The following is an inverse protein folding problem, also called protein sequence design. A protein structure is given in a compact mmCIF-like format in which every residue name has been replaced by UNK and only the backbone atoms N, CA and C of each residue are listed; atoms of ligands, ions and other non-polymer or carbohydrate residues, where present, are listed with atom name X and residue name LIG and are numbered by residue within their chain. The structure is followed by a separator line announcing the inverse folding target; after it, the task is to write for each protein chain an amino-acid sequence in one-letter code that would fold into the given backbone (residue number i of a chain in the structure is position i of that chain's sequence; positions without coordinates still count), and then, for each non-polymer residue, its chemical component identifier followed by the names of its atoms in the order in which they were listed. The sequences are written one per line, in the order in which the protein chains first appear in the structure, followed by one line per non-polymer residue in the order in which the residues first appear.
data_IF_995225226857
#
_entry.id   IF_995225226857
#
_cell.length_a   1.000
_cell.length_b   1.000
_cell.length_c   1.000
_cell.angle_alpha   90.00
_cell.angle_beta   90.00
_cell.angle_gamma   90.00
#
_symmetry.space_group_name_H-M   'P 1'
#
loop_
_entity.id
_entity.type
_entity.pdbx_description
1 polymer ?
#
# COMPACT_ATOMS: atom_id res chain seq x y z
N UNK A 1 -26.20 -2.52 1.63
CA UNK A 1 -26.51 -1.55 2.39
C UNK A 1 -25.64 -0.76 2.46
N UNK A 2 -25.00 0.87 1.98
CA UNK A 2 -24.32 1.82 2.94
C UNK A 2 -25.19 2.59 3.51
N UNK A 3 -24.56 2.88 4.69
CA UNK A 3 -25.24 3.94 5.33
C UNK A 3 -24.67 5.51 5.28
N UNK A 4 -25.67 6.48 4.70
CA UNK A 4 -25.38 8.02 4.51
C UNK A 4 -25.33 8.78 6.01
N UNK A 5 -24.09 9.33 5.88
CA UNK A 5 -23.69 10.36 7.26
C UNK A 5 -23.63 11.62 6.89
N UNK A 6 -24.09 12.32 7.55
CA UNK A 6 -23.91 13.64 8.06
C UNK A 6 -23.09 14.02 8.29
N UNK A 7 -21.51 14.99 8.32
CA UNK A 7 -20.70 15.53 9.22
C UNK A 7 -20.90 17.19 8.85
N UNK A 8 -21.32 17.58 9.78
CA UNK A 8 -21.36 18.77 9.98
C UNK A 8 -19.89 19.91 9.59
N UNK A 9 -19.35 19.34 8.44
CA UNK A 9 -18.41 19.98 7.86
C UNK A 9 -18.31 20.17 6.42
N UNK A 10 -18.96 21.37 6.05
CA UNK A 10 -19.08 21.54 4.26
C UNK A 10 -18.02 21.46 3.91
N UNK A 11 -17.25 20.61 2.76
CA UNK A 11 -16.25 20.20 2.11
C UNK A 11 -16.18 21.21 1.44
N UNK A 12 -16.22 22.60 1.26
CA UNK A 12 -15.78 23.25 0.00
C UNK A 12 -14.02 23.18 -0.25
N UNK A 13 -14.13 22.60 -2.34
CA UNK A 13 -13.00 22.69 -2.69
C UNK A 13 -12.66 24.64 -2.69
N UNK A 14 -11.94 25.33 -2.41
CA UNK A 14 -11.38 26.45 -2.83
C UNK A 14 -10.31 26.18 -3.67
N UNK A 15 -10.26 26.98 -4.79
CA UNK A 15 -8.87 27.03 -5.67
C UNK A 15 -7.80 28.41 -4.70
N UNK A 16 -7.13 27.39 -5.06
CA UNK A 16 -5.67 28.49 -4.45
C UNK A 16 -5.57 29.89 -5.17
N UNK A 17 -5.59 30.95 -4.50
CA UNK A 17 -5.51 32.08 -5.21
C UNK A 17 -3.23 32.24 -5.29
N UNK A 18 -3.69 32.67 -6.90
CA UNK A 18 -2.52 33.36 -7.27
C UNK A 18 -1.91 34.33 -6.51
N UNK A 19 -0.64 33.96 -6.25
CA UNK A 19 0.10 35.58 -5.59
C UNK A 19 0.94 36.23 -6.66
N UNK A 20 0.56 37.23 -7.17
CA UNK A 20 1.43 37.90 -8.08
C UNK A 20 2.76 38.45 -7.20
N UNK A 21 4.01 38.12 -7.71
CA UNK A 21 5.10 39.13 -7.31
C UNK A 21 5.17 40.04 -8.18
N UNK A 22 5.45 41.15 -7.59
CA UNK A 22 6.23 42.55 -7.68
C UNK A 22 7.60 41.92 -7.90
N UNK A 23 8.27 42.40 -9.11
CA UNK A 23 10.00 42.75 -9.84
C UNK A 23 10.38 43.83 -9.45
N UNK A 24 11.37 43.46 -8.22
CA UNK A 24 12.19 45.01 -8.56
C UNK A 24 13.42 44.40 -8.78
N UNK A 25 13.92 44.95 -9.64
CA UNK A 25 15.28 44.20 -10.20
C UNK A 25 16.11 45.02 -9.47
N UNK A 26 17.54 44.42 -9.03
CA UNK A 26 18.69 45.38 -8.28
C UNK A 26 19.48 45.41 -9.74
N UNK A 27 20.28 45.91 -10.40
CA UNK A 27 21.41 46.16 -11.05
C UNK A 27 22.77 45.86 -10.48
N UNK A 28 23.28 44.79 -10.70
CA UNK A 28 24.51 44.14 -10.68
C UNK A 28 25.43 44.77 -11.80
N UNK A 29 26.91 45.14 -11.53
CA UNK A 29 27.70 45.54 -12.26
C UNK A 29 28.57 44.58 -12.31
N UNK A 30 28.71 44.56 -13.65
CA UNK A 30 29.75 43.28 -14.71
C UNK A 30 31.16 43.86 -14.07
N UNK A 31 31.88 42.84 -13.16
CA UNK A 31 33.32 42.31 -12.52
C UNK A 31 33.44 41.23 -13.49
N UNK A 32 34.37 41.19 -14.31
CA UNK A 32 35.48 40.09 -14.59
C UNK A 32 35.47 38.65 -14.39
N UNK A 33 34.46 37.70 -14.55
CA UNK A 33 34.66 36.72 -14.93
C UNK A 33 35.72 35.95 -15.02
N UNK A 34 36.84 35.44 -14.44
CA UNK A 34 37.71 34.64 -14.84
C UNK A 34 36.89 33.18 -15.22
N UNK A 35 36.87 32.33 -16.55
CA UNK A 35 36.61 31.48 -17.39
C UNK A 35 37.81 30.51 -16.36
N UNK A 36 37.46 29.72 -15.26
CA UNK A 36 38.09 28.63 -14.70
C UNK A 36 37.56 27.30 -15.79
N UNK A 37 38.09 26.99 -16.91
CA UNK A 37 37.89 25.73 -17.51
C UNK A 37 38.04 24.62 -16.96
N UNK A 38 36.44 24.48 -15.98
CA UNK A 38 35.96 23.30 -15.15
C UNK A 38 36.29 22.44 -16.10
N UNK A 39 37.36 21.57 -16.25
CA UNK A 39 37.42 19.89 -16.99
C UNK A 39 36.06 18.61 -16.58
N UNK A 40 35.24 18.76 -17.76
CA UNK A 40 34.08 17.92 -17.46
C UNK A 40 34.69 16.81 -16.49
N UNK A 41 33.57 16.93 -14.89
CA UNK A 41 33.77 16.06 -14.67
C UNK A 41 32.80 14.54 -15.25
N UNK A 42 33.52 13.39 -15.78
CA UNK A 42 33.37 12.66 -16.26
C UNK A 42 31.57 12.14 -15.36
N UNK A 43 30.80 12.70 -15.73
CA UNK A 43 29.61 11.83 -15.31
C UNK A 43 29.36 9.97 -15.12
N UNK A 44 29.41 10.02 -13.91
CA UNK A 44 29.54 8.67 -13.70
C UNK A 44 28.02 7.88 -14.50
N UNK A 45 27.85 6.97 -15.24
CA UNK A 45 26.72 6.58 -15.72
C UNK A 45 25.61 6.66 -14.99
N UNK A 46 24.20 6.99 -15.36
CA UNK A 46 23.52 7.25 -14.14
C UNK A 46 22.89 5.98 -13.75
N UNK A 47 22.73 4.61 -12.89
CA UNK A 47 22.62 3.53 -12.95
C UNK A 47 20.90 3.66 -11.95
N UNK A 48 20.41 3.17 -12.61
CA UNK A 48 18.70 3.85 -12.47
C UNK A 48 18.87 2.16 -10.87
N UNK A 49 18.01 2.60 -10.00
CA UNK A 49 17.44 1.74 -8.84
C UNK A 49 16.25 1.64 -8.33
N UNK A 50 15.72 0.26 -8.30
CA UNK A 50 14.68 -0.39 -7.97
C UNK A 50 14.69 -0.10 -6.46
N UNK A 51 14.20 -0.08 -5.77
CA UNK A 51 13.50 -0.74 -4.34
C UNK A 51 12.65 -1.31 -4.37
N UNK A 52 12.52 -2.82 -3.86
CA UNK A 52 11.19 -3.91 -3.75
C UNK A 52 11.46 -3.50 -1.81
N UNK A 53 9.90 -3.34 -1.56
CA UNK A 53 9.68 -3.28 -0.24
C UNK A 53 8.76 -4.48 0.53
N UNK A 54 9.34 -5.43 0.68
CA UNK A 54 8.75 -7.03 1.40
C UNK A 54 9.39 -8.07 0.51
N UNK A 55 10.41 -9.08 1.04
CA UNK A 55 10.64 -10.19 0.97
C UNK A 55 9.83 -11.54 0.59
N UNK A 56 8.73 -10.96 0.22
CA UNK A 56 7.71 -12.65 0.18
C UNK A 56 7.72 -13.02 -1.35
N UNK A 57 6.55 -13.56 -1.70
CA UNK A 57 6.32 -14.04 -3.00
C UNK A 57 6.70 -13.46 -4.22
N UNK A 58 5.57 -11.89 -4.00
CA UNK A 58 5.65 -11.39 -5.26
C UNK A 58 6.58 -10.04 -5.37
N UNK A 59 7.11 -9.73 -3.79
CA UNK A 59 8.56 -9.02 -4.44
C UNK A 59 9.73 -9.58 -5.07
N UNK A 60 10.02 -10.70 -4.27
CA UNK A 60 11.19 -11.26 -4.42
C UNK A 60 10.98 -12.42 -5.92
N UNK A 61 9.85 -12.65 -6.43
CA UNK A 61 9.38 -12.82 -8.07
C UNK A 61 9.67 -11.65 -8.49
N UNK A 62 9.36 -10.42 -8.33
CA UNK A 62 9.22 -9.68 -9.39
C UNK A 62 10.73 -8.33 -9.36
N UNK A 63 11.77 -8.60 -8.32
CA UNK A 63 12.42 -8.41 -8.11
C UNK A 63 13.82 -8.99 -9.45
N UNK A 64 13.67 -10.33 -9.19
CA UNK A 64 14.20 -12.24 -9.84
C UNK A 64 14.22 -11.23 -11.35
N UNK A 65 12.54 -11.17 -12.07
CA UNK A 65 11.76 -10.60 -13.23
C UNK A 65 12.71 -9.35 -13.53
N UNK A 66 12.57 -8.18 -12.72
CA UNK A 66 13.48 -6.71 -12.93
C UNK A 66 14.59 -7.25 -13.81
N UNK A 67 15.33 -7.48 -13.02
CA UNK A 67 16.83 -8.03 -12.59
C UNK A 67 17.15 -9.03 -14.44
N UNK A 68 16.67 -9.88 -14.20
CA UNK A 68 16.80 -10.67 -15.99
C UNK A 68 16.51 -9.96 -17.20
N UNK A 69 15.68 -8.68 -16.86
CA UNK A 69 15.76 -8.16 -18.36
C UNK A 69 16.48 -7.17 -18.35
N UNK A 70 16.81 -6.23 -17.06
CA UNK A 70 17.52 -5.34 -17.05
C UNK A 70 19.02 -5.60 -15.77
N UNK A 71 20.24 -6.53 -16.49
CA UNK A 71 20.97 -6.99 -15.61
C UNK A 71 21.80 -6.33 -14.72
N UNK A 72 21.98 -5.31 -15.26
CA UNK A 72 22.82 -3.48 -14.38
C UNK A 72 21.51 -2.79 -13.83
N UNK A 73 20.34 -3.28 -14.02
CA UNK A 73 19.66 -2.17 -12.94
C UNK A 73 19.91 -2.47 -11.30
N UNK A 74 19.98 -1.75 -10.50
CA UNK A 74 20.45 -1.87 -8.78
C UNK A 74 19.09 -2.51 -8.22
N UNK A 75 18.90 -3.60 -7.68
CA UNK A 75 17.71 -3.80 -7.24
C UNK A 75 17.97 -4.17 -5.59
N UNK A 76 17.42 -3.29 -4.83
CA UNK A 76 17.17 -3.55 -3.53
C UNK A 76 15.75 -4.19 -3.15
N UNK A 77 15.99 -5.14 -2.33
CA UNK A 77 14.66 -5.96 -1.88
C UNK A 77 14.80 -5.19 0.01
N UNK A 78 13.67 -4.75 0.67
CA UNK A 78 13.89 -4.38 2.17
C UNK A 78 12.70 -5.40 2.71
N UNK A 79 13.38 -6.12 3.61
CA UNK A 79 12.52 -7.28 4.49
C UNK A 79 12.68 -7.16 5.70
N UNK A 80 11.63 -6.64 6.80
CA UNK A 80 11.45 -6.37 8.15
C UNK A 80 12.09 -7.85 8.67
N UNK A 81 11.38 -8.43 7.96
CA UNK A 81 12.08 -10.05 9.03
C UNK A 81 12.70 -11.30 8.53
N UNK A 82 12.75 -12.44 8.16
CA UNK A 82 12.68 -13.18 7.28
C UNK A 82 12.25 -13.57 5.77
N UNK A 83 12.70 -13.00 4.81
CA UNK A 83 12.67 -13.28 3.68
C UNK A 83 11.50 -14.86 3.67
N UNK A 84 10.25 -14.90 2.87
CA UNK A 84 9.57 -15.89 2.02
C UNK A 84 8.94 -16.23 3.29
N UNK A 85 8.85 -15.80 4.59
CA UNK A 85 7.81 -16.62 5.48
C UNK A 85 6.85 -17.25 5.41
N UNK A 86 5.93 -16.39 5.09
CA UNK A 86 4.56 -17.39 4.27
C UNK A 86 4.60 -18.44 3.39
N UNK A 87 5.61 -18.27 2.24
CA UNK A 87 6.29 -19.55 1.56
C UNK A 87 6.39 -20.48 2.23
N UNK A 88 7.36 -20.47 3.46
CA UNK A 88 8.02 -21.73 4.03
C UNK A 88 6.91 -21.94 5.01
N UNK A 89 5.85 -21.41 5.65
CA UNK A 89 4.80 -22.26 6.53
C UNK A 89 3.75 -22.24 5.39
N UNK A 90 3.21 -22.05 4.54
CA UNK A 90 2.47 -22.41 3.06
C UNK A 90 1.90 -23.94 3.10
N UNK A 91 1.13 -24.53 3.28
CA UNK A 91 0.46 -25.63 2.81
C UNK A 91 1.23 -26.75 3.56
N UNK A 92 1.16 -26.36 4.87
CA UNK A 92 1.80 -27.22 6.17
C UNK A 92 3.33 -27.53 5.82
N UNK A 93 3.52 -26.40 5.63
CA UNK A 93 5.23 -26.13 5.34
C UNK A 93 5.95 -26.79 3.72
N UNK A 94 4.93 -26.94 3.15
CA UNK A 94 5.45 -27.81 1.50
C UNK A 94 5.21 -26.81 1.05
N UNK A 95 4.77 -25.87 0.65
CA UNK A 95 4.19 -24.85 -0.28
C UNK A 95 3.28 -25.15 -1.22
N UNK A 96 2.08 -24.91 -1.23
CA UNK A 96 1.06 -25.23 -1.93
C UNK A 96 1.19 -23.95 -3.22
N UNK A 97 2.11 -24.05 -4.52
CA UNK A 97 2.95 -23.28 -5.64
C UNK A 97 1.62 -22.33 -6.12
N UNK A 98 0.89 -23.39 -6.67
CA UNK A 98 -0.46 -23.13 -7.84
C UNK A 98 -1.44 -24.18 -7.91
N UNK A 99 -2.38 -24.24 -8.88
CA UNK A 99 -3.35 -25.28 -9.06
C UNK A 99 -3.02 -25.03 -10.58
N UNK A 100 -3.26 -26.65 -10.93
CA UNK A 100 -3.72 -26.98 -12.35
C UNK A 100 -4.74 -27.22 -12.58
N UNK A 101 -5.77 -27.64 -12.06
CA UNK A 101 -7.23 -27.41 -12.41
C UNK A 101 -7.63 -25.73 -12.91
N UNK A 102 -7.29 -25.14 -12.44
CA UNK A 102 -7.92 -23.90 -13.42
C UNK A 102 -6.23 -23.09 -14.06
N UNK A 103 -6.30 -23.65 -15.24
CA UNK A 103 -5.42 -23.13 -16.82
C UNK A 103 -5.86 -22.49 -17.54
N UNK A 104 -7.41 -22.48 -17.15
CA UNK A 104 -8.53 -21.20 -17.96
C UNK A 104 -8.73 -20.03 -17.14
N UNK A 105 -8.11 -18.98 -17.51
CA UNK A 105 -7.88 -17.50 -16.77
C UNK A 105 -8.87 -16.86 -16.31
N UNK A 106 -10.13 -17.90 -16.76
CA UNK A 106 -11.56 -16.92 -16.35
C UNK A 106 -11.84 -17.64 -15.38
N UNK A 107 -11.45 -18.80 -15.34
CA UNK A 107 -11.83 -20.34 -14.37
C UNK A 107 -11.47 -20.23 -13.15
N UNK A 108 -9.92 -19.92 -13.54
CA UNK A 108 -9.06 -18.92 -12.38
C UNK A 108 -9.27 -17.74 -11.49
N UNK A 109 -10.04 -16.70 -12.51
CA UNK A 109 -10.37 -15.52 -11.97
C UNK A 109 -11.24 -15.72 -11.01
N UNK A 110 -12.21 -16.88 -10.93
CA UNK A 110 -13.16 -17.35 -10.30
C UNK A 110 -12.86 -17.70 -9.17
N UNK A 111 -11.95 -18.04 -8.58
CA UNK A 111 -11.47 -18.64 -7.61
C UNK A 111 -10.54 -17.43 -6.40
N UNK A 112 -11.16 -16.32 -7.00
CA UNK A 112 -10.99 -14.59 -6.48
C UNK A 112 -12.17 -14.44 -5.70
N UNK A 113 -12.62 -14.69 -4.63
CA UNK A 113 -13.99 -13.71 -3.75
C UNK A 113 -13.58 -12.69 -3.86
N UNK A 114 -12.76 -11.59 -4.06
CA UNK A 114 -12.33 -10.53 -4.51
C UNK A 114 -11.43 -10.15 -5.65
N UNK A 115 -11.73 -9.15 -6.32
CA UNK A 115 -10.72 -8.80 -7.53
C UNK A 115 -11.11 -9.59 -8.78
N UNK A 116 -12.15 -10.62 -8.28
CA UNK A 116 -12.59 -11.42 -9.66
C UNK A 116 -13.01 -10.88 -11.02
N UNK A 117 -13.35 -10.12 -10.87
CA UNK A 117 -13.87 -9.14 -12.04
C UNK A 117 -13.10 -8.34 -12.65
N UNK A 118 -11.95 -7.51 -12.09
CA UNK A 118 -10.94 -6.85 -12.42
C UNK A 118 -9.53 -8.37 -13.00
N UNK A 119 -9.73 -9.42 -12.36
CA UNK A 119 -8.40 -10.63 -13.04
C UNK A 119 -8.82 -11.33 -14.24
N UNK A 120 -10.32 -10.77 -14.73
CA UNK A 120 -10.63 -12.14 -15.88
C UNK A 120 -9.97 -11.33 -17.02
N UNK A 121 -9.21 -10.03 -16.57
CA UNK A 121 -8.87 -9.21 -18.26
C UNK A 121 -7.42 -10.60 -18.45
N UNK A 122 -6.37 -9.38 -18.88
CA UNK A 122 -4.96 -9.94 -18.98
C UNK A 122 -4.15 -9.95 -18.34
N UNK A 123 -4.41 -10.38 -16.91
CA UNK A 123 -3.59 -10.25 -15.34
C UNK A 123 -3.24 -11.61 -15.59
N UNK A 124 -3.83 -12.67 -15.27
CA UNK A 124 -3.55 -14.18 -15.83
C UNK A 124 -2.91 -14.69 -17.29
N UNK A 125 -3.34 -14.03 -18.05
CA UNK A 125 -3.08 -14.43 -19.77
C UNK A 125 -1.37 -14.05 -19.25
N UNK A 126 -0.91 -12.87 -18.80
CA UNK A 126 0.57 -12.74 -18.91
C UNK A 126 1.46 -13.24 -18.19
N UNK A 127 1.53 -14.25 -16.90
CA UNK A 127 1.41 -15.38 -16.59
C UNK A 127 0.51 -16.01 -15.14
N UNK A 128 0.31 -17.26 -15.62
CA UNK A 128 -0.96 -18.40 -15.72
C UNK A 128 -0.51 -19.07 -14.64
N UNK A 129 -0.68 -20.30 -14.64
CA UNK A 129 -0.75 -21.52 -13.39
C UNK A 129 0.68 -22.14 -14.13
N UNK A 130 0.51 -21.89 -15.57
CA UNK A 130 1.40 -22.99 -16.33
C UNK A 130 2.60 -22.12 -16.31
N UNK A 131 2.85 -21.17 -16.38
CA UNK A 131 3.88 -19.86 -16.80
C UNK A 131 4.55 -20.55 -15.34
N UNK A 132 4.15 -20.43 -14.08
CA UNK A 132 4.74 -20.78 -12.79
C UNK A 132 5.22 -22.02 -12.62
N UNK A 133 4.30 -22.94 -13.17
CA UNK A 133 4.91 -23.92 -13.01
C UNK A 133 6.33 -24.50 -14.19
N UNK A 134 6.21 -23.63 -15.63
CA UNK A 134 7.46 -24.12 -16.13
C UNK A 134 8.97 -22.72 -15.63
N UNK A 135 8.16 -22.26 -14.94
CA UNK A 135 9.05 -21.15 -14.00
C UNK A 135 10.13 -21.94 -13.06
N UNK A 136 9.38 -22.48 -12.36
CA UNK A 136 10.00 -23.34 -11.44
C UNK A 136 10.64 -24.73 -11.80
N UNK A 137 10.09 -25.59 -12.42
CA UNK A 137 10.76 -26.78 -13.32
C UNK A 137 12.40 -26.49 -13.50
N UNK A 138 11.92 -25.19 -14.74
CA UNK A 138 13.44 -24.69 -15.21
C UNK A 138 14.59 -24.17 -14.70
N UNK A 139 14.15 -24.13 -12.89
CA UNK A 139 15.03 -23.46 -12.21
C UNK A 139 15.80 -25.01 -11.23
N UNK A 140 14.95 -25.52 -11.61
CA UNK A 140 15.61 -27.01 -11.23
C UNK A 140 14.05 -27.76 -10.03
N UNK A 141 13.20 -26.98 -9.53
CA UNK A 141 12.33 -27.63 -8.92
C UNK A 141 11.62 -28.80 -9.33
N UNK A 142 11.36 -30.07 -8.62
CA UNK A 142 10.39 -30.74 -9.32
C UNK A 142 9.33 -30.82 -8.40
N UNK A 143 8.39 -30.78 -9.31
CA UNK A 143 6.79 -30.33 -9.06
C UNK A 143 5.93 -31.82 -9.04
N UNK A 144 4.79 -31.79 -8.07
CA UNK A 144 4.02 -33.12 -7.80
C UNK A 144 2.34 -32.32 -8.08
N UNK A 145 1.76 -33.02 -8.78
CA UNK A 145 0.07 -32.54 -8.58
C UNK A 145 -0.51 -33.23 -7.84
N UNK A 146 -1.44 -32.74 -6.67
CA UNK A 146 -1.96 -33.98 -5.99
C UNK A 146 -3.64 -33.56 -6.88
N UNK A 147 -4.64 -34.67 -6.38
CA UNK A 147 -5.83 -35.13 -6.53
C UNK A 147 -6.94 -33.61 -7.10
N UNK A 148 -6.76 -32.49 -6.42
CA UNK A 148 -7.53 -31.45 -5.80
C UNK A 148 -6.81 -30.30 -7.11
N UNK A 149 -5.66 -30.73 -7.66
CA UNK A 149 -5.07 -30.16 -8.95
C UNK A 149 -4.02 -28.98 -8.08
N UNK A 150 -3.65 -29.15 -6.61
CA UNK A 150 -2.49 -28.12 -5.97
C UNK A 150 -1.43 -28.97 -6.50
N UNK A 151 -0.66 -27.57 -6.74
CA UNK A 151 1.36 -28.05 -6.97
C UNK A 151 1.78 -27.90 -5.60
N UNK A 152 2.87 -28.91 -5.45
CA UNK A 152 3.54 -29.35 -4.75
C UNK A 152 5.08 -29.48 -5.22
N UNK A 153 6.14 -28.86 -4.45
CA UNK A 153 7.26 -29.89 -4.50
C UNK A 153 7.62 -31.38 -4.26
N UNK A 154 7.92 -32.25 -5.14
CA UNK A 154 8.01 -33.27 -5.06
C UNK A 154 8.99 -33.88 -3.85
N UNK A 155 9.52 -32.66 -3.25
CA UNK A 155 10.49 -33.06 -1.66
C UNK A 155 9.33 -32.56 -0.31
N UNK A 156 8.20 -32.67 -0.59
CA UNK A 156 7.25 -32.42 0.31
C UNK A 156 8.17 -31.03 1.03
N UNK A 157 8.61 -30.15 0.67
CA UNK A 157 9.30 -29.18 2.02
C UNK A 157 9.20 -28.00 0.96
N UNK A 158 8.68 -26.92 1.50
CA UNK A 158 8.62 -25.51 1.45
C UNK A 158 10.12 -24.75 0.90
N UNK A 159 11.15 -25.57 1.88
CA UNK A 159 12.51 -24.85 1.57
C UNK A 159 12.85 -24.78 -0.10
N UNK A 160 12.93 -25.93 -0.54
CA UNK A 160 12.97 -26.08 -2.44
C UNK A 160 12.65 -24.80 -2.81
N UNK A 161 10.89 -24.27 -2.09
CA UNK A 161 10.78 -23.36 -3.43
C UNK A 161 11.29 -22.17 -2.67
N UNK A 162 11.79 -22.17 -0.99
CA UNK A 162 12.62 -20.74 -1.12
C UNK A 162 13.85 -20.48 -1.56
N UNK A 163 14.35 -21.87 -1.26
CA UNK A 163 16.04 -22.11 -1.90
C UNK A 163 16.04 -21.66 -3.26
N UNK A 164 15.27 -21.82 -4.02
CA UNK A 164 15.10 -21.81 -5.58
C UNK A 164 15.07 -20.05 -5.60
N UNK A 165 14.22 -19.56 -5.05
CA UNK A 165 14.10 -18.01 -5.61
C UNK A 165 15.21 -17.31 -4.93
N UNK A 166 15.91 -17.54 -3.33
CA UNK A 166 17.10 -16.85 -2.65
C UNK A 166 18.37 -17.55 -3.63
N UNK A 167 18.55 -18.52 -4.38
CA UNK A 167 19.22 -18.51 -4.86
C UNK A 167 19.22 -17.90 -6.69
N UNK A 168 18.12 -17.52 -7.37
CA UNK A 168 17.91 -17.12 -8.39
C UNK A 168 18.38 -15.49 -8.31
N UNK A 169 17.92 -14.97 -7.26
CA UNK A 169 17.87 -13.82 -6.05
C UNK A 169 19.51 -13.53 -6.21
N UNK A 170 20.16 -14.20 -5.68
CA UNK A 170 20.94 -14.29 -5.58
C UNK A 170 22.16 -14.21 -6.79
N UNK A 171 21.71 -14.77 -7.47
CA UNK A 171 22.49 -15.08 -9.33
C UNK A 171 22.44 -13.85 -9.68
N UNK A 172 21.11 -13.23 -9.76
CA UNK A 172 21.15 -12.17 -10.20
C UNK A 172 21.45 -10.71 -10.13
N UNK A 173 21.99 -10.94 -8.86
CA UNK A 173 22.35 -9.68 -8.06
C UNK A 173 21.54 -9.14 -7.14
N UNK A 174 20.85 -9.46 -6.99
CA UNK A 174 19.66 -8.53 -6.54
C UNK A 174 19.69 -8.22 -4.64
N UNK A 175 19.94 -7.00 -4.30
CA UNK A 175 20.38 -7.20 -2.98
C UNK A 175 19.31 -6.92 -2.09
N UNK A 176 19.25 -8.23 -0.80
CA UNK A 176 18.56 -8.26 -0.10
C UNK A 176 18.79 -7.86 1.33
N UNK A 177 17.77 -6.80 1.72
CA UNK A 177 18.42 -6.41 3.15
C UNK A 177 17.39 -7.11 4.07
N UNK A 178 17.70 -7.54 5.21
CA UNK A 178 16.65 -7.72 6.49
C UNK A 178 16.76 -7.60 7.46
N UNK A 179 15.87 -7.81 8.30
CA UNK A 179 16.00 -6.92 10.11
C UNK A 179 15.64 -4.92 9.59
N UNK A 180 14.97 -4.65 8.32
CA UNK A 180 14.77 -3.46 7.84
C UNK A 180 13.16 -2.96 7.66
N UNK A 181 13.38 -1.74 8.60
CA UNK A 181 11.80 -1.70 8.38
C UNK A 181 11.90 0.07 7.09
N UNK A 182 10.65 -0.25 6.27
CA UNK A 182 10.40 1.44 6.03
C UNK A 182 9.54 2.26 6.45
N UNK A 183 9.65 2.79 6.83
CA UNK A 183 9.05 3.90 8.17
C UNK A 183 8.16 5.48 7.35
N UNK A 184 8.95 5.04 6.44
CA UNK A 184 8.04 6.58 5.34
C UNK A 184 8.60 6.68 4.07
N UNK A 185 7.77 7.10 2.99
CA UNK A 185 8.10 6.82 2.14
C UNK A 185 7.61 8.84 1.31
N UNK A 186 8.43 9.36 0.31
CA UNK A 186 8.43 10.66 -0.41
C UNK A 186 8.80 10.68 -1.46
N UNK A 187 7.65 11.44 -2.03
CA UNK A 187 8.02 11.77 -3.92
C UNK A 187 8.96 13.15 -3.74
N UNK A 188 10.06 12.83 -4.45
CA UNK A 188 10.91 14.02 -4.66
C UNK A 188 10.31 15.45 -5.91
N UNK A 189 10.72 16.70 -6.32
CA UNK A 189 10.36 17.34 -7.29
C UNK A 189 10.50 16.26 -8.83
N UNK A 190 11.75 15.60 -8.55
CA UNK A 190 12.48 14.97 -9.59
C UNK A 190 11.59 13.96 -9.98
N UNK A 191 10.57 13.36 -9.39
CA UNK A 191 10.41 12.27 -9.29
C UNK A 191 10.32 11.22 -8.51
N UNK A 192 11.39 11.08 -8.28
CA UNK A 192 12.02 10.06 -7.34
C UNK A 192 11.58 9.68 -6.00
N UNK A 193 11.82 8.18 -5.66
CA UNK A 193 11.26 8.09 -4.57
C UNK A 193 12.77 7.86 -3.33
N UNK A 194 11.91 9.12 -2.32
CA UNK A 194 13.11 8.94 -0.91
C UNK A 194 12.31 7.89 -0.04
N UNK A 195 13.17 6.80 0.48
CA UNK A 195 12.58 6.29 1.47
C UNK A 195 13.53 6.24 3.09
N UNK A 196 12.71 6.10 3.70
CA UNK A 196 13.25 6.22 4.95
C UNK A 196 13.47 4.87 5.45
N UNK A 197 14.63 4.24 6.36
CA UNK A 197 14.25 2.80 6.52
C UNK A 197 15.06 3.01 7.70
N UNK A 198 14.94 2.61 9.17
CA UNK A 198 14.71 2.22 9.89
C UNK A 198 15.68 0.66 10.76
N UNK A 199 16.16 0.13 11.59
CA UNK A 199 16.66 -0.70 12.01
C UNK A 199 15.52 -1.30 13.01
N UNK A 200 15.03 -1.88 13.53
CA UNK A 200 14.16 -2.42 14.45
C UNK A 200 14.47 -2.61 16.35
N UNK A 201 15.76 -2.34 16.34
CA UNK A 201 17.08 -2.22 17.59
C UNK A 201 17.58 -1.09 17.44
N UNK A 202 17.66 -0.23 16.49
CA UNK A 202 18.99 0.76 17.06
C UNK A 202 18.50 2.23 16.62
N UNK A 203 17.21 2.80 16.25
CA UNK A 203 16.82 4.08 15.58
C UNK A 203 17.64 4.60 14.55
N UNK A 204 18.76 3.97 14.08
CA UNK A 204 19.72 4.80 12.87
C UNK A 204 19.04 4.68 11.60
N UNK A 205 17.95 5.89 11.40
CA UNK A 205 17.12 6.41 9.83
C UNK A 205 18.49 6.37 8.73
N UNK A 206 18.31 5.21 7.94
CA UNK A 206 19.13 5.73 6.32
C UNK A 206 18.06 5.53 5.37
N UNK A 207 18.60 6.63 4.58
CA UNK A 207 17.98 7.30 3.29
C UNK A 207 17.90 6.42 2.30
N UNK A 208 17.57 6.22 1.31
CA UNK A 208 17.59 5.55 -0.06
C UNK A 208 16.48 6.31 -1.05
N UNK A 209 17.05 7.21 -2.07
CA UNK A 209 16.36 7.58 -3.55
C UNK A 209 16.47 5.83 -4.48
N UNK A 210 15.40 6.63 -5.02
CA UNK A 210 14.51 4.97 -5.55
C UNK A 210 13.86 5.82 -7.26
N UNK A 211 14.81 5.29 -8.23
CA UNK A 211 14.03 5.61 -9.49
C UNK A 211 12.32 4.48 -9.65
N UNK A 212 12.01 3.55 -9.05
CA UNK A 212 11.04 2.97 -9.37
C UNK A 212 11.00 2.19 -7.40
N UNK A 213 9.59 1.85 -7.64
CA UNK A 213 9.12 1.73 -6.04
C UNK A 213 7.97 0.76 -6.09
N UNK A 214 8.73 -0.88 -5.95
CA UNK A 214 7.56 -1.98 -6.12
C UNK A 214 7.21 -2.33 -4.02
N UNK A 215 5.99 -1.91 -3.90
CA UNK A 215 4.97 -2.33 -2.87
C UNK A 215 4.54 -3.94 -2.94
N UNK A 216 5.61 -4.62 -2.21
CA UNK A 216 5.03 -6.28 -2.12
C UNK A 216 4.99 -7.21 -0.69
N UNK A 217 4.54 -5.86 0.30
CA UNK A 217 4.69 -6.06 1.57
C UNK A 217 3.40 -7.58 2.63
N UNK A 218 2.24 -7.55 0.86
CA UNK A 218 1.67 -8.34 1.84
C UNK A 218 0.01 -7.57 2.53
N UNK A 219 -0.78 -8.97 3.08
CA UNK A 219 -1.85 -8.28 3.88
C UNK A 219 -1.10 -7.37 4.94
N UNK A 220 0.26 -6.97 5.26
CA UNK A 220 0.93 -6.29 6.35
C UNK A 220 0.38 -4.85 6.67
N UNK A 221 0.15 -4.59 7.75
CA UNK A 221 -1.36 -2.94 7.81
C UNK A 221 0.08 -1.94 7.72
N UNK A 222 1.27 -1.95 8.03
CA UNK A 222 2.34 -0.84 7.52
C UNK A 222 2.67 -0.97 5.99
N UNK A 223 1.98 -2.01 5.25
CA UNK A 223 1.78 -1.65 3.61
C UNK A 223 0.67 -0.72 3.63
N UNK A 224 0.12 -0.74 4.27
CA UNK A 224 -1.68 0.66 4.03
C UNK A 224 -1.21 1.75 4.43
N UNK A 225 -0.22 1.69 5.31
CA UNK A 225 0.08 3.57 5.65
C UNK A 225 0.97 3.99 4.91
N UNK A 226 2.08 2.98 3.93
CA UNK A 226 3.04 3.50 3.29
C UNK A 226 2.30 4.01 1.66
N UNK A 227 1.26 2.90 1.43
CA UNK A 227 0.43 3.01 0.44
C UNK A 227 -0.29 4.75 0.33
N UNK A 228 -1.21 4.72 1.33
CA UNK A 228 -1.38 6.19 1.95
C UNK A 228 -0.59 7.46 2.18
N UNK A 229 0.74 7.18 2.67
CA UNK A 229 1.61 8.60 2.30
C UNK A 229 1.57 8.85 0.92
N UNK A 230 1.22 7.99 -0.40
CA UNK A 230 1.44 8.11 -2.01
C UNK A 230 0.43 8.36 -2.38
N UNK A 231 -0.66 8.33 -1.65
CA UNK A 231 -1.95 9.12 -2.21
C UNK A 231 -2.58 7.72 -2.21
N UNK A 232 -2.78 6.74 -2.29
CA UNK A 232 -3.73 6.18 -1.89
C UNK A 232 -4.86 5.57 -1.08
N UNK A 233 -6.27 5.62 -1.38
CA UNK A 233 -7.27 4.96 -0.53
C UNK A 233 -7.22 3.74 0.14
N UNK A 234 -7.29 4.00 1.83
CA UNK A 234 -7.19 3.11 2.77
C UNK A 234 -8.37 2.51 3.06
N UNK A 235 -8.58 1.43 3.43
CA UNK A 235 -9.95 0.64 4.62
C UNK A 235 -9.15 0.14 5.22
N UNK A 236 -9.97 0.91 6.80
CA UNK A 236 -9.49 0.68 8.12
C UNK A 236 -9.98 -1.00 7.78
N UNK A 237 -8.89 -2.00 8.42
CA UNK A 237 -9.07 -3.60 8.21
C UNK A 237 -9.60 -3.77 9.19
N UNK A 238 -9.73 -3.24 10.55
CA UNK A 238 -10.51 -3.41 11.84
C UNK A 238 -10.99 -2.28 12.35
N UNK A 239 -12.24 -1.77 12.66
CA UNK A 239 -13.03 -1.26 13.54
C UNK A 239 -14.30 -2.07 14.31
N UNK A 240 -14.17 -1.56 15.48
CA UNK A 240 -15.53 -1.82 15.97
C UNK A 240 -17.09 -0.46 15.31
N UNK A 241 -17.80 -1.36 15.15
CA UNK A 241 -19.13 -0.49 15.06
C UNK A 241 -20.02 -0.94 15.58
N UNK A 242 -20.63 0.48 16.33
CA UNK A 242 -21.60 -0.02 16.73
C UNK A 242 -22.91 1.18 16.42
N UNK A 243 -24.15 0.70 16.25
CA UNK A 243 -25.66 1.87 15.72
C UNK A 243 -26.26 1.67 16.94
N UNK A 244 -26.39 2.93 17.12
CA UNK A 244 -27.45 3.31 18.08
C UNK A 244 -28.94 4.02 17.39
N UNK A 245 -30.04 3.31 17.48
CA UNK A 245 -31.33 3.83 17.02
C UNK A 245 -32.31 3.88 17.93
N UNK A 246 -32.68 5.38 17.99
CA UNK A 246 -34.02 5.66 18.97
C UNK A 246 -34.90 4.85 19.13
N UNK A 247 -35.35 4.57 20.36
CA UNK A 247 -36.70 3.98 20.65
C UNK A 247 -36.54 2.41 20.01
N UNK A 248 -35.69 1.94 19.79
CA UNK A 248 -35.42 0.67 19.63
C UNK A 248 -34.97 -0.51 21.02
N UNK A 249 -36.08 -1.25 21.61
CA UNK A 249 -35.43 -1.89 22.71
C UNK A 249 -34.96 -3.71 21.65
N UNK A 250 -34.16 -3.34 21.52
CA UNK A 250 -33.29 -4.79 21.09
C UNK A 250 -32.28 -5.56 21.36
N UNK A 251 -31.95 -6.41 21.04
CA UNK A 251 -30.99 -6.62 21.42
C UNK A 251 -29.54 -6.44 21.42
N UNK A 252 -29.09 -5.59 21.94
CA UNK A 252 -27.94 -4.61 21.64
C UNK A 252 -26.63 -5.00 21.07
N UNK A 253 -26.46 -6.46 21.00
CA UNK A 253 -25.07 -7.56 20.42
C UNK A 253 -25.28 -7.22 19.18
N UNK A 254 -26.08 -7.45 18.39
CA UNK A 254 -26.34 -7.86 16.81
C UNK A 254 -26.12 -6.62 16.14
N UNK A 255 -26.19 -5.31 17.03
CA UNK A 255 -26.05 -4.11 16.59
C UNK A 255 -24.64 -3.75 16.93
N UNK A 256 -23.43 -4.84 17.39
CA UNK A 256 -22.56 -4.22 17.21
C UNK A 256 -21.58 -5.19 16.33
N UNK A 257 -20.46 -4.64 15.20
CA UNK A 257 -19.72 -5.79 14.38
C UNK A 257 -18.60 -4.82 14.06
N UNK A 258 -17.48 -6.28 14.54
CA UNK A 258 -16.44 -5.92 14.08
C UNK A 258 -15.48 -5.96 12.69
N UNK A 259 -15.00 -5.13 11.91
CA UNK A 259 -14.79 -5.39 10.89
C UNK A 259 -14.25 -4.64 9.69
N UNK A 260 -13.56 -4.51 8.57
CA UNK A 260 -12.87 -3.89 8.08
C UNK A 260 -14.69 -2.30 7.64
N UNK A 261 -13.88 -1.31 7.90
CA UNK A 261 -14.63 0.06 7.19
C UNK A 261 -14.31 0.96 5.98
N UNK A 262 -14.83 0.79 5.23
CA UNK A 262 -14.57 2.02 3.92
C UNK A 262 -15.28 3.27 4.59
N UNK A 263 -14.70 4.28 4.27
CA UNK A 263 -15.08 5.71 4.47
C UNK A 263 -15.18 6.61 2.69
N UNK A 264 -15.84 6.92 2.00
CA UNK A 264 -16.39 7.27 1.45
C UNK A 264 -17.06 9.21 0.88
N UNK A 265 -16.63 9.47 -0.04
CA UNK A 265 -17.42 11.23 -0.02
C UNK A 265 -18.33 11.13 0.38
N UNK A 266 -19.21 10.00 0.16
CA UNK A 266 -21.17 10.11 0.40
C UNK A 266 -21.50 9.46 1.94
N UNK A 267 -20.92 9.08 2.10
CA UNK A 267 -20.86 8.04 3.94
C UNK A 267 -19.89 6.62 4.09
N UNK A 268 -20.36 5.85 5.16
CA UNK A 268 -19.86 4.91 5.11
C UNK A 268 -20.24 3.27 4.29
N UNK A 269 -19.10 2.07 3.76
CA UNK A 269 -19.19 1.25 3.68
C UNK A 269 -18.30 0.15 4.67
N UNK A 270 -18.26 -0.87 3.41
CA UNK A 270 -17.55 -1.64 3.97
C UNK A 270 -18.00 -3.05 4.43
N UNK A 271 -16.87 -4.00 5.42
CA UNK A 271 -17.95 -5.47 5.15
C UNK A 271 -18.70 -5.35 6.88
N UNK A 272 -17.39 -4.44 8.00
CA UNK A 272 -18.59 -4.02 9.07
C UNK A 272 -20.20 -3.38 8.93
N UNK A 273 -20.03 -1.88 8.16
CA UNK A 273 -21.85 -1.60 7.94
C UNK A 273 -22.44 -2.47 7.03
N UNK A 274 -21.96 -3.06 5.55
CA UNK A 274 -22.84 -4.25 5.44
C UNK A 274 -23.58 -4.86 6.21
N UNK A 275 -22.58 -5.98 7.67
CA UNK A 275 -22.98 -6.61 8.07
C UNK A 275 -24.39 -5.83 9.32
N UNK A 276 -23.34 -4.66 9.91
CA UNK A 276 -24.25 -3.79 11.06
C UNK A 276 -26.27 -3.81 9.73
N UNK A 277 -25.93 -3.02 8.57
CA UNK A 277 -27.41 -2.68 8.43
C UNK A 277 -27.89 -4.04 7.94
N UNK A 278 -27.70 -5.05 7.70
CA UNK A 278 -28.58 -6.46 7.26
C UNK A 278 -28.99 -6.96 8.56
N UNK A 279 -28.09 -6.97 10.11
CA UNK A 279 -28.90 -7.33 11.28
C UNK A 279 -30.03 -5.92 11.33
N UNK A 280 -29.65 -4.79 11.85
CA UNK A 280 -30.29 -3.63 11.61
C UNK A 280 -31.43 -3.27 10.41
N UNK A 281 -31.34 -4.22 9.94
CA UNK A 281 -32.49 -3.91 8.25
C UNK A 281 -33.63 -3.36 8.43
N UNK A 282 -34.43 -4.40 9.58
CA UNK A 282 -36.11 -3.61 9.92
C UNK A 282 -36.10 -2.89 10.62
N UNK A 283 -34.98 -2.71 12.01
CA UNK A 283 -35.10 -1.46 12.42
C UNK A 283 -34.67 -0.01 11.76
N UNK A 284 -33.86 0.11 11.11
CA UNK A 284 -33.84 0.73 10.35
C UNK A 284 -34.43 1.46 9.64
N UNK A 285 -35.36 0.82 8.91
CA UNK A 285 -36.67 0.89 8.26
C UNK A 285 -37.51 1.45 8.83
N UNK A 286 -37.93 1.25 10.25
CA UNK A 286 -38.69 1.50 11.48
C UNK A 286 -38.19 2.91 11.36
N UNK A 287 -36.58 3.30 11.93
CA UNK A 287 -36.40 4.57 12.18
C UNK A 287 -35.90 5.54 10.78
N UNK A 288 -36.58 5.34 9.69
CA UNK A 288 -36.39 6.23 8.42
C UNK A 288 -34.64 6.00 8.00
N UNK A 289 -34.51 5.04 8.36
CA UNK A 289 -32.81 5.33 8.11
C UNK A 289 -32.23 5.99 9.06
N UNK A 290 -32.83 6.44 10.37
CA UNK A 290 -31.38 7.56 11.00
C UNK A 290 -31.68 6.77 12.53
N UNK A 291 -30.40 7.24 13.00
CA UNK A 291 -29.50 7.24 13.90
C UNK A 291 -28.19 7.48 14.41
N UNK A 292 -27.31 6.89 15.82
CA UNK A 292 -25.81 7.30 15.28
C UNK A 292 -24.82 6.02 15.07
N UNK A 293 -24.16 6.52 14.43
CA UNK A 293 -23.48 5.32 14.78
C UNK A 293 -21.83 5.07 15.32
N UNK A 294 -21.81 4.54 16.65
CA UNK A 294 -20.10 4.73 16.82
C UNK A 294 -19.56 3.58 16.45
N UNK A 295 -18.07 4.55 16.31
CA UNK A 295 -16.80 3.49 15.08
C UNK A 295 -15.95 3.65 16.50
N UNK A 296 -15.00 2.86 16.80
CA UNK A 296 -13.89 2.26 17.57
C UNK A 296 -13.07 2.35 16.33
N UNK A 297 -11.92 3.04 16.48
CA UNK A 297 -11.26 2.97 15.45
C UNK A 297 -9.88 2.41 15.70
N UNK A 298 -10.10 2.13 17.34
CA UNK A 298 -8.60 1.14 17.59
C UNK A 298 -9.60 -0.01 18.33
N UNK A 299 -9.85 -0.75 17.65
CA UNK A 299 -10.55 -1.89 18.90
C UNK A 299 -9.89 -2.71 19.86
N UNK A 300 -8.71 -2.81 19.54
CA UNK A 300 -7.70 -3.74 20.06
C UNK A 300 -6.80 -3.01 21.59
N UNK A 301 -6.83 -1.58 21.42
CA UNK A 301 -6.41 -0.72 22.23
C UNK A 301 -7.28 -0.11 23.22
N UNK A 302 -6.96 0.00 24.70
CA UNK A 302 -8.05 0.66 25.70
C UNK A 302 -7.57 1.72 25.29
N UNK A 303 -8.58 2.77 26.09
CA UNK A 303 -7.97 4.25 25.72
C UNK A 303 -6.94 4.71 26.28
N UNK A 304 -6.42 4.29 27.86
CA UNK A 304 -5.14 4.67 28.07
C UNK A 304 -4.12 4.31 26.99
N UNK A 305 -3.79 3.23 26.42
CA UNK A 305 -3.04 2.57 25.72
C UNK A 305 -2.71 3.47 24.18
N UNK A 306 -4.25 4.57 23.70
CA UNK A 306 -4.24 5.39 23.05
C UNK A 306 -3.22 6.76 23.29
N UNK A 307 -3.98 7.22 25.19
CA UNK A 307 -3.44 8.11 25.12
C UNK A 307 -1.50 8.26 25.77
N UNK A 308 -1.31 6.91 25.93
CA UNK A 308 0.06 6.70 25.72
C UNK A 308 0.74 7.22 24.34
N UNK A 309 0.43 6.73 23.50
CA UNK A 309 0.89 6.93 22.33
C UNK A 309 0.49 8.25 21.95
N UNK A 310 -0.37 8.75 22.11
CA UNK A 310 -0.12 10.08 21.80
C UNK A 310 0.60 10.82 22.82
N UNK A 311 0.61 10.66 24.23
CA UNK A 311 1.54 11.42 24.69
C UNK A 311 3.55 11.33 24.42
N UNK A 312 3.31 9.75 24.38
CA UNK A 312 4.41 9.36 23.36
C UNK A 312 5.29 10.28 22.26
N UNK A 313 4.04 10.16 21.14
CA UNK A 313 3.74 11.20 19.70
C UNK A 313 4.32 12.58 20.50
N UNK A 314 3.78 12.85 21.72
CA UNK A 314 3.88 14.74 21.78
C UNK A 314 5.53 14.71 22.01
N UNK A 315 5.80 14.19 22.90
CA UNK A 315 7.08 13.90 23.73
C UNK A 315 8.37 13.68 22.58
N UNK A 316 8.29 12.79 21.04
CA UNK A 316 9.59 12.56 20.11
C UNK A 316 9.14 13.24 19.39
N UNK A 317 7.69 14.26 19.11
CA UNK A 317 8.02 15.09 18.19
C UNK A 317 7.22 16.98 18.53
N UNK A 318 7.94 17.24 19.52
CA UNK A 318 6.95 18.47 20.14
C UNK A 318 6.96 19.20 19.46
N UNK A 319 7.81 19.79 18.29
CA UNK A 319 7.90 20.71 17.41
C UNK A 319 7.47 20.24 16.39
N UNK A 320 6.78 19.44 15.70
CA UNK A 320 6.11 19.14 14.39
C UNK A 320 4.22 19.38 14.77
N UNK A 321 3.80 20.32 13.48
CA UNK A 321 2.56 20.43 13.38
C UNK A 321 1.62 19.06 14.25
N UNK A 322 0.71 19.28 14.61
CA UNK A 322 -0.39 18.19 14.77
C UNK A 322 -1.04 17.83 13.08
N UNK A 323 -1.04 18.23 12.10
CA UNK A 323 -1.56 17.81 10.51
C UNK A 323 -0.29 16.89 10.06
N UNK A 324 0.65 17.07 10.49
CA UNK A 324 1.86 16.66 9.68
C UNK A 324 2.38 15.28 10.41
N UNK A 325 2.14 14.82 11.38
CA UNK A 325 2.43 13.97 12.78
C UNK A 325 1.38 13.25 13.12
N UNK A 326 0.92 12.26 12.06
CA UNK A 326 0.11 11.12 12.82
C UNK A 326 0.88 9.87 13.64
N UNK A 327 0.23 9.62 14.79
CA UNK A 327 0.95 8.55 15.45
C UNK A 327 1.15 7.62 14.48
N UNK A 328 2.05 6.98 14.35
CA UNK A 328 2.02 5.51 13.04
C UNK A 328 1.29 4.44 13.58
N UNK A 329 0.96 4.00 14.95
CA UNK A 329 0.91 3.28 15.18
C UNK A 329 -1.16 3.02 14.65
N UNK A 330 -1.74 3.97 14.26
CA UNK A 330 -3.24 4.69 14.45
C UNK A 330 -3.73 4.11 13.00
N UNK A 331 -2.49 3.93 11.67
CA UNK A 331 -2.78 4.26 10.41
C UNK A 331 -3.85 4.96 9.63
N UNK A 332 -4.02 6.26 10.18
CA UNK A 332 -5.26 7.00 10.04
C UNK A 332 -4.38 8.10 8.88
N UNK A 333 -5.31 7.72 7.91
CA UNK A 333 -5.24 9.00 6.53
C UNK A 333 -4.74 10.37 7.00
N UNK A 334 -4.19 11.02 6.30
CA UNK A 334 -3.84 12.30 6.85
C UNK A 334 -5.30 13.55 6.85
N UNK A 335 -6.44 12.78 5.97
CA UNK A 335 -7.11 13.67 5.91
C UNK A 335 -8.22 13.09 6.68
N UNK A 336 -8.58 12.25 7.60
CA UNK A 336 -8.80 11.96 8.58
C UNK A 336 -8.49 11.88 10.19
N UNK A 337 -6.87 12.12 10.03
CA UNK A 337 -6.54 12.63 11.03
C UNK A 337 -6.93 14.42 11.37
N UNK A 338 -7.10 14.73 10.31
CA UNK A 338 -7.41 16.51 10.21
C UNK A 338 -9.00 16.36 11.12
N UNK A 339 -9.67 15.57 10.39
CA UNK A 339 -10.99 15.48 10.27
C UNK A 339 -11.30 15.46 11.99
N UNK A 340 -10.36 14.32 12.88
CA UNK A 340 -10.67 14.12 14.01
C UNK A 340 -10.02 15.45 14.82
N UNK A 341 -8.87 16.02 14.37
CA UNK A 341 -8.65 17.17 14.91
C UNK A 341 -9.84 18.39 15.28
N UNK A 342 -9.95 18.45 13.89
CA UNK A 342 -11.05 19.99 13.57
C UNK A 342 -12.64 19.20 14.50
N UNK A 343 -12.70 18.12 15.04
CA UNK A 343 -14.13 17.80 15.35
C UNK A 343 -14.15 18.23 17.34
N UNK A 344 -12.49 18.10 17.33
CA UNK A 344 -12.45 18.48 18.66
C UNK A 344 -12.04 19.74 18.73
N UNK A 345 -12.15 20.81 17.67
CA UNK A 345 -11.38 21.86 18.09
C UNK A 345 -10.42 22.60 18.37
N UNK A 346 -9.31 21.35 17.56
CA UNK A 346 -8.21 21.35 17.89
C UNK A 346 -7.40 22.05 15.84
N UNK A 347 -6.77 23.44 16.05
CA UNK A 347 -5.98 23.75 15.03
C UNK A 347 -5.25 23.13 14.85
N UNK A 348 -5.14 22.32 13.53
CA UNK A 348 -4.04 21.30 12.76
C UNK A 348 -2.67 22.02 12.88
N UNK A 349 -2.73 23.34 13.03
CA UNK A 349 -1.75 23.73 12.82
C UNK A 349 -0.70 24.17 14.21
N UNK A 350 -1.48 23.74 15.29
CA UNK A 350 -0.93 23.90 16.38
C UNK A 350 0.12 22.64 16.48
N UNK A 351 1.34 23.12 17.20
CA UNK A 351 2.38 22.17 17.80
C UNK A 351 1.81 21.15 18.90
N UNK A 352 3.00 20.24 18.62
CA UNK A 352 2.39 18.90 19.83
C UNK A 352 2.93 19.40 21.24
N UNK A 353 3.90 20.21 21.39
CA UNK A 353 4.06 20.68 22.88
C UNK A 353 3.05 21.38 23.28
N UNK A 354 2.46 21.73 22.76
CA UNK A 354 0.81 23.13 22.92
C UNK A 354 0.13 22.11 23.68
N UNK A 355 0.26 20.76 22.72
CA UNK A 355 -1.52 20.28 23.31
C UNK A 355 -1.40 19.92 24.83
N UNK A 356 -2.56 20.50 25.44
CA UNK A 356 -2.86 20.50 27.27
C UNK A 356 -3.29 18.66 27.10
N UNK A 357 -2.80 17.68 28.17
CA UNK A 357 -3.53 16.53 29.02
C UNK A 357 -5.05 16.75 28.51
N UNK A 358 -5.66 17.56 29.08
CA UNK A 358 -6.93 17.45 28.53
C UNK A 358 -7.66 17.15 26.92
N UNK A 359 -6.52 17.97 26.22
CA UNK A 359 -6.85 17.66 24.42
C UNK A 359 -6.12 16.44 24.40
N UNK A 360 -5.02 15.69 24.92
CA UNK A 360 -4.88 14.43 24.64
C UNK A 360 -6.15 13.55 25.27
N UNK A 361 -6.51 13.16 26.08
CA UNK A 361 -7.49 12.56 26.68
C UNK A 361 -8.88 12.62 25.69
N UNK A 362 -9.28 14.16 25.33
CA UNK A 362 -10.56 14.22 24.52
C UNK A 362 -10.23 13.61 22.98
N UNK A 363 -8.87 13.94 22.77
CA UNK A 363 -8.13 13.05 20.83
C UNK A 363 -8.46 11.80 21.36
N UNK A 364 -8.01 10.81 22.37
CA UNK A 364 -8.20 9.21 22.68
C UNK A 364 -9.57 8.93 22.73
N UNK A 365 -10.52 9.95 23.29
CA UNK A 365 -11.66 9.12 23.51
C UNK A 365 -12.42 9.28 22.06
N UNK A 366 -12.63 10.33 21.45
CA UNK A 366 -12.91 10.43 19.99
C UNK A 366 -12.21 9.04 19.14
N UNK A 367 -11.00 8.71 19.41
CA UNK A 367 -10.35 8.09 18.55
C UNK A 367 -11.41 6.35 18.70
N UNK A 368 -11.62 6.33 20.48
CA UNK A 368 -11.84 5.11 21.02
C UNK A 368 -13.76 5.32 20.37
N UNK A 369 -14.34 6.13 20.59
CA UNK A 369 -15.40 6.71 20.35
C UNK A 369 -16.65 7.91 19.33
N UNK A 370 -16.04 7.85 18.37
CA UNK A 370 -16.19 8.54 17.06
C UNK A 370 -17.22 8.32 16.68
N UNK A 371 -18.31 9.48 17.26
CA UNK A 371 -19.98 9.47 16.89
C UNK A 371 -20.09 10.22 14.99
N UNK A 372 -21.37 9.18 14.52
CA UNK A 372 -21.65 9.78 13.61
C UNK A 372 -23.48 9.79 13.25
N UNK A 373 -23.56 10.88 12.84
CA UNK A 373 -25.28 11.06 12.49
C UNK A 373 -25.07 10.04 10.98
N UNK A 374 -26.44 8.93 11.46
CA UNK A 374 -26.79 8.68 10.37
C UNK A 374 -28.09 8.39 9.47
N UNK A 375 -28.21 9.61 8.18
CA UNK A 375 -29.14 10.54 7.87
C UNK A 375 -29.76 9.54 6.59
N UNK A 376 -29.34 8.41 6.32
CA UNK A 376 -29.91 7.49 5.27
C UNK A 376 -29.14 6.77 4.73
N UNK A 377 -30.01 5.46 3.48
CA UNK A 377 -29.06 4.95 2.44
C UNK A 377 -28.10 5.69 1.70
N UNK A 378 -27.20 4.61 1.53
CA UNK A 378 -26.29 4.85 -0.11
C UNK A 378 -27.35 4.70 -1.30
N UNK A 379 -26.70 5.45 -2.15
CA UNK A 379 -27.64 5.54 -3.60
C UNK A 379 -27.23 3.96 -4.35
N UNK A 380 -26.32 3.85 -4.09
CA UNK A 380 -25.75 2.58 -5.08
C UNK A 380 -25.77 1.21 -4.17
N UNK A 381 -25.92 -0.01 -5.10
CA UNK A 381 -27.29 -1.14 -4.81
C UNK A 381 -25.36 -2.17 -4.67
N UNK A 382 -24.18 -2.05 -5.46
CA UNK A 382 -23.33 -2.93 -5.46
C UNK A 382 -21.95 -2.82 -5.07
N UNK A 383 -22.11 -2.23 -3.58
CA UNK A 383 -20.62 -2.46 -2.64
C UNK A 383 -20.81 -3.77 -2.43
N UNK A 384 -19.51 -4.12 -2.78
CA UNK A 384 -19.03 -5.69 -2.28
C UNK A 384 -18.04 -5.38 -1.21
N UNK A 385 -17.99 -6.05 -0.50
CA UNK A 385 -16.73 -6.57 0.66
C UNK A 385 -15.35 -6.04 0.34
N UNK A 386 -15.01 -5.44 0.64
CA UNK A 386 -13.33 -5.26 0.96
C UNK A 386 -12.64 -5.84 2.22
N UNK A 387 -11.78 -6.80 2.28
CA UNK A 387 -10.91 -7.20 3.01
C UNK A 387 -9.77 -6.11 3.46
N UNK A 388 -9.42 -5.25 2.59
CA UNK A 388 -8.51 -4.05 3.10
C UNK A 388 -7.19 -4.57 2.14
N UNK A 389 -6.44 -3.43 1.45
CA UNK A 389 -5.42 -3.29 0.21
C UNK A 389 -5.70 -2.72 -0.47
N UNK A 390 -4.89 -1.79 -1.62
CA UNK A 390 -4.97 -1.27 -2.26
C UNK A 390 -5.97 -1.07 -3.65
N UNK A 391 -6.85 -0.52 -3.57
CA UNK A 391 -8.19 -0.79 -4.46
C UNK A 391 -7.04 -1.30 -5.68
N UNK A 392 -7.69 -2.32 -6.79
CA UNK A 392 -7.14 -2.37 -7.97
C UNK A 392 -8.16 -1.36 -8.96
N UNK A 393 -8.90 -0.74 -8.81
CA UNK A 393 -9.34 0.63 -9.80
C UNK A 393 -8.34 1.46 -10.10
N UNK A 394 -7.35 1.74 -8.52
CA UNK A 394 -6.10 2.36 -8.55
C UNK A 394 -4.88 1.98 -9.05
N UNK A 395 -5.15 0.67 -9.73
CA UNK A 395 -4.12 -0.24 -10.37
C UNK A 395 -3.77 0.01 -11.58
N UNK A 396 -3.39 0.06 -12.51
CA UNK A 396 -3.19 -0.69 -13.98
C UNK A 396 -2.90 -2.11 -14.21
N UNK A 397 -3.52 -3.25 -14.47
CA UNK A 397 -3.50 -4.33 -14.04
C UNK A 397 -2.52 -4.60 -15.19
N UNK A 398 -2.48 -4.42 -16.67
CA UNK A 398 -1.29 -4.65 -17.52
C UNK A 398 0.10 -4.51 -17.25
N UNK A 399 0.60 -3.21 -16.19
CA UNK A 399 1.50 -2.80 -15.80
C UNK A 399 2.16 -3.02 -13.94
N UNK A 400 0.78 -3.11 -13.24
CA UNK A 400 0.88 -3.00 -11.58
C UNK A 400 1.50 -1.88 -11.36
N UNK A 401 1.13 -0.66 -12.10
CA UNK A 401 1.70 0.49 -11.90
C UNK A 401 0.30 1.11 -11.35
N UNK A 402 0.85 2.18 -10.11
CA UNK A 402 0.34 2.99 -10.03
C UNK A 402 -0.89 3.98 -10.26
N UNK A 403 -2.51 4.37 -10.73
CA UNK A 403 -2.47 4.88 -11.57
C UNK A 403 -2.41 6.59 -10.83
N UNK A 404 -2.16 6.99 -10.13
CA UNK A 404 -1.95 8.19 -8.97
C UNK A 404 -0.53 8.27 -8.51
N UNK A 405 0.32 7.53 -9.09
CA UNK A 405 1.85 7.74 -8.65
C UNK A 405 2.82 6.70 -9.82
N UNK A 406 2.49 7.56 -10.89
CA UNK A 406 4.02 7.17 -11.48
C UNK A 406 5.40 6.74 -11.03
N UNK A 407 5.80 5.13 -11.58
CA UNK A 407 6.79 4.51 -11.17
C UNK A 407 6.88 4.14 -9.96
N UNK A 408 5.15 3.57 -9.47
CA UNK A 408 5.10 3.03 -7.87
C UNK A 408 4.34 2.16 -8.84
N UNK A 409 5.05 0.86 -7.85
CA UNK A 409 3.96 -0.33 -8.27
C UNK A 409 3.56 -1.13 -7.47
N UNK A 410 2.77 -2.01 -7.49
CA UNK A 410 1.95 -2.87 -6.25
C UNK A 410 2.03 -4.45 -6.57
N UNK A 411 2.05 -5.64 -6.02
CA UNK A 411 2.31 -6.75 -6.28
C UNK A 411 1.92 -8.06 -5.16
N UNK A 412 0.72 -8.68 -4.71
CA UNK A 412 0.74 -9.54 -4.61
C UNK A 412 -0.55 -9.32 -3.15
N UNK A 413 -0.67 -9.62 -2.29
CA UNK A 413 -1.77 -9.44 -0.60
C UNK A 413 -1.69 -8.03 -0.52
N UNK A 414 -0.57 -7.06 -0.98
CA UNK A 414 -0.94 -5.69 -0.72
C UNK A 414 -2.15 -5.28 -1.21
N UNK A 415 -2.76 -5.34 -2.47
CA UNK A 415 -3.45 -5.52 -3.25
C UNK A 415 -4.85 -6.09 -2.61
N UNK A 416 -6.17 -5.33 -2.95
CA UNK A 416 -7.54 -5.69 -2.30
C UNK A 416 -7.58 -6.86 -3.42
N UNK A 417 -7.26 -7.84 -2.92
CA UNK A 417 -7.49 -9.44 -3.88
C UNK A 417 -7.15 -10.30 -2.70
N UNK A 418 -7.88 -11.35 -2.96
CA UNK A 418 -7.68 -12.38 -2.17
C UNK A 418 -8.52 -13.68 -2.40
N UNK A 419 -7.26 -14.86 -3.06
CA UNK A 419 -8.34 -16.10 -3.56
C UNK A 419 -8.24 -17.36 -2.35
N UNK A 420 -9.31 -17.89 -2.65
CA UNK A 420 -9.74 -19.19 -1.99
C UNK A 420 -8.49 -20.07 -1.81
N UNK A 421 -8.26 -20.61 -0.72
CA UNK A 421 -7.53 -21.70 -0.16
C UNK A 421 -6.89 -22.89 -1.80
N UNK A 422 -6.13 -23.21 -2.20
CA UNK A 422 -5.60 -23.83 -2.99
C UNK A 422 -4.56 -23.37 -3.88
N UNK A 423 -3.58 -22.95 -3.60
CA UNK A 423 -2.31 -22.34 -4.18
C UNK A 423 -2.84 -20.65 -4.84
N UNK A 424 -4.15 -20.00 -4.71
CA UNK A 424 -4.40 -18.92 -5.51
C UNK A 424 -3.91 -17.48 -5.21
N UNK A 425 -3.61 -17.52 -3.87
CA UNK A 425 -3.46 -16.04 -3.32
C UNK A 425 -1.64 -16.65 -3.63
N UNK A 426 -0.57 -17.70 -3.76
CA UNK A 426 0.87 -17.44 -4.42
C UNK A 426 0.24 -17.28 -5.64
N UNK A 427 -0.64 -17.54 -6.51
CA UNK A 427 -0.63 -17.25 -7.93
C UNK A 427 -0.75 -15.93 -8.13
N UNK A 428 -1.70 -15.32 -7.60
CA UNK A 428 -1.69 -13.72 -7.78
C UNK A 428 -0.30 -13.19 -7.70
N UNK A 429 0.74 -13.69 -6.37
CA UNK A 429 1.79 -13.00 -6.15
C UNK A 429 2.72 -13.35 -7.38
N UNK A 430 2.97 -14.52 -7.56
CA UNK A 430 3.86 -14.80 -8.74
C UNK A 430 3.19 -13.70 -10.14
N UNK A 431 1.88 -13.85 -10.55
CA UNK A 431 1.33 -12.95 -11.67
C UNK A 431 1.65 -11.05 -11.19
N UNK A 432 1.36 -10.63 -10.17
CA UNK A 432 1.61 -9.30 -9.87
C UNK A 432 3.33 -9.03 -10.07
N UNK A 433 4.22 -10.26 -9.28
CA UNK A 433 5.19 -9.50 -9.27
C UNK A 433 5.89 -9.99 -10.81
N UNK A 434 5.58 -10.97 -11.76
CA UNK A 434 5.77 -11.12 -12.61
C UNK A 434 6.07 -9.63 -13.59
N UNK A 435 4.59 -9.26 -13.82
CA UNK A 435 4.12 -8.05 -14.55
C UNK A 435 4.64 -6.79 -14.18
N UNK A 436 4.87 -6.56 -12.86
CA UNK A 436 5.99 -5.30 -12.11
C UNK A 436 6.99 -5.71 -12.46
N UNK A 437 7.84 -6.88 -12.00
CA UNK A 437 8.85 -6.84 -12.58
C UNK A 437 9.12 -7.01 -14.12
N UNK A 438 8.75 -6.83 -15.37
CA UNK A 438 8.95 -6.99 -16.49
C UNK A 438 8.40 -5.45 -16.93
N UNK A 439 7.48 -4.15 -16.58
CA UNK A 439 7.34 -3.26 -16.51
C UNK A 439 8.10 -2.75 -16.39
N UNK A 440 8.93 -2.72 -15.07
CA UNK A 440 10.17 -1.62 -14.73
C UNK A 440 10.98 -2.13 -15.39
N UNK A 441 11.78 -3.37 -16.01
CA UNK A 441 12.92 -3.69 -16.96
C UNK A 441 12.55 -2.93 -17.97
N UNK A 442 11.47 -2.77 -18.60
CA UNK A 442 10.89 -2.46 -19.59
C UNK A 442 11.14 -0.99 -20.26
N UNK A 443 10.84 -0.11 -18.80
CA UNK A 443 10.85 1.29 -18.50
C UNK A 443 11.94 1.25 -18.60
N UNK A 444 13.09 1.14 -17.76
CA UNK A 444 14.17 1.24 -17.37
C UNK A 444 15.14 1.51 -19.36
N UNK A 445 15.05 -0.05 -19.36
CA UNK A 445 15.71 -0.33 -20.73
C UNK A 445 15.42 0.99 -22.00
N UNK A 446 14.16 1.14 -22.06
CA UNK A 446 13.60 2.49 -22.37
C UNK A 446 14.67 3.53 -22.24
N UNK A 447 14.46 4.16 -21.37
CA UNK A 447 15.45 5.46 -20.44
C UNK A 447 16.59 5.09 -20.29
N UNK A 448 17.34 3.90 -20.84
CA UNK A 448 18.81 3.91 -21.10
C UNK A 448 19.26 4.17 -22.56
N UNK A 449 18.05 3.46 -23.28
CA UNK A 449 18.37 4.07 -24.85
C UNK A 449 18.06 5.39 -25.08
N UNK A 450 17.21 5.61 -24.54
CA UNK A 450 17.07 7.46 -24.96
C UNK A 450 18.46 7.75 -24.47
N UNK A 451 18.72 8.09 -23.60
CA UNK A 451 19.99 8.61 -22.68
C UNK A 451 21.39 8.35 -23.51
N UNK A 452 21.17 7.20 -24.69
CA UNK A 452 22.39 6.78 -25.29
C UNK A 452 22.84 7.59 -26.44
N UNK A 453 21.13 7.85 -27.18
CA UNK A 453 20.58 8.36 -28.13
C UNK A 453 21.18 9.92 -27.94
N UNK A 454 21.13 10.49 -27.00
CA UNK A 454 20.79 11.82 -26.55
C UNK A 454 22.03 12.21 -26.65
N UNK A 455 23.11 11.25 -26.14
CA UNK A 455 24.91 11.31 -25.70
C UNK A 455 25.21 11.04 -27.28
N UNK A 456 24.70 9.90 -27.93
CA UNK A 456 25.56 10.51 -29.88
C UNK A 456 24.85 11.25 -30.20
N UNK A 457 24.09 12.00 -30.46
CA UNK A 457 23.72 13.44 -31.35
C UNK A 457 24.48 14.29 -30.86
N UNK A 458 25.24 14.46 -29.96
CA UNK A 458 26.00 15.44 -29.40
C UNK A 458 27.37 15.60 -30.15
N UNK A 459 27.39 14.25 -30.06
CA UNK A 459 29.10 14.30 -30.73
C UNK A 459 29.16 14.52 -32.17
N UNK A 460 27.69 13.91 -32.90
CA UNK A 460 27.90 14.82 -33.96
C UNK A 460 27.61 16.25 -34.61
N UNK A 461 27.68 17.10 -33.88
CA UNK A 461 27.45 18.50 -33.84
C UNK A 461 28.31 19.46 -33.40
N UNK A 462 29.22 18.72 -33.29
CA UNK A 462 30.69 19.25 -32.70
C UNK A 462 31.69 19.13 -33.97
N UNK A 463 31.58 18.64 -34.90
CA UNK A 463 32.12 17.87 -35.88
C UNK A 463 31.90 19.02 -37.23
#
# INVERSE_FOLDING_TARGET
MALAVEGNASWTWRPRRNYSFSHKHPTISIRQFRILCMQPQEQQPYEPVLVVIGGGAAGMFGAIRAKNIVPQLKVLVIEKGKPLTKVRISGGGRCNLTNSHFLDTLLLADQYPRGNRELRGSFFKSHGPRDTISWFTNHGVQLKTEDDGRIFPVSDSSSTIVDCLLGEACRNGVILETGKVVTCITRNVDGRFEIKIGRATDGLNQTIQSDYLLIATGSCQQAQGLAVQLGHTVTFSRVRAKLKLSNVKGNASQLIQVGPLLITHWGFSGPVILRLSAWAACLLFSTKYQGTLLVDLTPDLHVEDIKHILLSQKNSFPKNKLRNSVPASFLFVRRFWQYLLAREGLDENTLWASLSHHSLQKLATVIKQCSFDVSGKGEYKDEFVTAGGVPLSEINLNTMESRMCPRLFFAGEVLNVDGLTGGFNFQNAWTGGYIAGTTIGKMVSSSVSRLTMLSSSKDETLL
#
